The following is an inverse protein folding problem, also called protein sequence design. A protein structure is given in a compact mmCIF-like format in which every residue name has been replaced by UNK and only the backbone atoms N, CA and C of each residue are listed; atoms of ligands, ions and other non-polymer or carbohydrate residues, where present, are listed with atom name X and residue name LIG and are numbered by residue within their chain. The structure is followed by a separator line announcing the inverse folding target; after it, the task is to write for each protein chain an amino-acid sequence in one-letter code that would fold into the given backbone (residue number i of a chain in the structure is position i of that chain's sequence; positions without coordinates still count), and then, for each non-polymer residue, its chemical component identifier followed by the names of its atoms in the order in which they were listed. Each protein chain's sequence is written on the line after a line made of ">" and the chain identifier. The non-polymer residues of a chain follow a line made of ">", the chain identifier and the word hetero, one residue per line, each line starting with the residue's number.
data_IF_680891315050
#
_entry.id   IF_680891315050
#
_cell.length_a   1.000
_cell.length_b   1.000
_cell.length_c   1.000
_cell.angle_alpha   90.00
_cell.angle_beta   90.00
_cell.angle_gamma   90.00
#
_symmetry.space_group_name_H-M   'P 1'
#
loop_
_entity.id
_entity.type
_entity.pdbx_description
1 polymer ?
#
# COMPACT_ATOMS: atom_id res chain seq x y z
N UNK A 1 10.61 -36.51 -7.49
CA UNK A 1 10.59 -35.23 -6.84
C UNK A 1 11.22 -34.76 -7.17
N UNK A 2 10.58 -33.68 -8.21
CA UNK A 2 9.79 -32.42 -8.14
C UNK A 2 11.01 -31.53 -8.34
N UNK A 3 11.60 -31.00 -9.09
CA UNK A 3 11.91 -29.22 -9.52
C UNK A 3 10.45 -28.25 -9.61
N UNK A 4 9.85 -28.54 -8.09
CA UNK A 4 8.67 -27.20 -8.38
C UNK A 4 9.41 -25.82 -8.51
N UNK A 5 9.01 -25.02 -9.50
CA UNK A 5 9.81 -23.63 -10.03
C UNK A 5 9.53 -23.17 -8.38
N UNK A 6 10.54 -22.23 -8.35
CA UNK A 6 10.68 -20.96 -7.74
C UNK A 6 9.70 -19.97 -8.13
N UNK A 7 8.53 -20.09 -7.71
CA UNK A 7 7.61 -18.57 -7.76
C UNK A 7 8.57 -17.90 -6.80
N UNK A 8 8.77 -16.89 -7.71
CA UNK A 8 9.79 -15.77 -7.07
C UNK A 8 8.83 -15.42 -5.84
N UNK A 9 10.04 -15.27 -4.65
CA UNK A 9 9.56 -14.44 -3.14
C UNK A 9 9.12 -12.77 -3.67
N UNK A 10 7.81 -12.93 -4.12
CA UNK A 10 7.73 -11.54 -4.88
C UNK A 10 6.59 -10.97 -3.27
N UNK A 11 6.63 -11.79 -2.90
CA UNK A 11 5.86 -11.28 -1.76
C UNK A 11 6.68 -11.42 -0.64
N UNK A 12 7.46 -10.79 -0.40
CA UNK A 12 8.63 -11.27 0.77
C UNK A 12 8.00 -10.68 2.22
N UNK A 13 7.06 -11.39 2.72
CA UNK A 13 6.27 -11.58 4.06
C UNK A 13 7.11 -11.56 5.47
N UNK A 14 7.28 -10.43 6.12
CA UNK A 14 8.27 -10.30 7.36
C UNK A 14 9.29 -9.28 7.22
N UNK A 15 9.55 -9.40 5.95
CA UNK A 15 10.27 -7.95 5.44
C UNK A 15 9.73 -6.75 5.75
N UNK A 16 10.97 -6.01 6.17
CA UNK A 16 10.42 -4.32 6.48
C UNK A 16 11.86 -3.40 6.36
N UNK A 17 11.76 -2.50 5.71
CA UNK A 17 12.67 -1.28 5.83
C UNK A 17 12.29 -0.39 6.87
N UNK A 18 13.42 0.42 7.55
CA UNK A 18 12.95 2.08 8.36
C UNK A 18 14.02 2.67 8.03
N UNK A 19 13.70 4.00 8.03
CA UNK A 19 14.48 5.04 8.12
C UNK A 19 14.55 6.32 8.82
N UNK A 20 15.29 6.57 8.95
CA UNK A 20 15.36 7.82 10.52
C UNK A 20 16.35 8.88 10.65
N UNK A 21 15.83 9.96 10.50
CA UNK A 21 16.58 11.36 10.18
C UNK A 21 17.00 11.58 12.05
N UNK A 22 18.45 11.55 12.23
CA UNK A 22 19.18 11.69 13.48
C UNK A 22 18.78 13.12 13.53
N UNK A 23 18.36 13.76 13.17
CA UNK A 23 18.37 15.97 13.48
C UNK A 23 17.39 15.94 13.55
N UNK A 24 16.37 15.38 13.34
CA UNK A 24 14.50 15.84 13.09
C UNK A 24 14.31 14.70 14.67
N UNK A 25 14.78 13.57 14.50
CA UNK A 25 13.93 12.42 15.04
C UNK A 25 12.88 11.64 14.35
N UNK A 26 12.56 12.23 13.01
CA UNK A 26 11.30 11.56 12.05
C UNK A 26 11.80 10.16 11.48
N UNK A 27 11.04 9.54 11.46
CA UNK A 27 11.06 7.82 11.39
C UNK A 27 9.84 7.58 10.24
N UNK A 28 10.02 7.02 9.28
CA UNK A 28 9.61 6.10 8.34
C UNK A 28 9.93 4.59 8.72
N UNK A 29 9.09 3.65 8.54
CA UNK A 29 9.06 2.32 8.13
C UNK A 29 7.87 1.80 7.23
N UNK A 30 8.37 0.68 6.33
CA UNK A 30 7.41 -0.19 6.02
C UNK A 30 7.87 -1.80 6.23
N UNK A 31 6.70 -2.39 6.50
CA UNK A 31 6.59 -3.67 6.54
C UNK A 31 5.74 -4.29 5.73
N UNK A 32 6.09 -5.45 5.19
CA UNK A 32 5.77 -6.51 4.25
C UNK A 32 4.83 -7.35 5.40
N UNK A 33 3.18 -7.19 5.59
CA UNK A 33 2.71 -7.82 6.41
C UNK A 33 1.64 -9.48 6.14
N UNK A 34 1.31 -9.13 4.97
CA UNK A 34 1.28 -10.67 4.35
C UNK A 34 0.48 -10.44 3.02
N UNK A 35 -0.36 -11.93 2.67
CA UNK A 35 -0.76 -12.02 1.57
C UNK A 35 -2.47 -11.77 1.59
N UNK A 36 -3.54 -11.49 0.51
CA UNK A 36 -4.82 -11.63 0.90
C UNK A 36 -4.95 -11.74 -0.67
N UNK A 37 -6.32 -12.25 -0.83
CA UNK A 37 -7.10 -12.19 -2.00
C UNK A 37 -7.80 -11.33 -2.22
N UNK A 38 -7.89 -10.23 -3.29
CA UNK A 38 -9.17 -9.65 -3.42
C UNK A 38 -9.13 -9.69 -5.19
N UNK A 39 -10.76 -9.90 -5.42
CA UNK A 39 -11.33 -10.54 -6.90
C UNK A 39 -10.63 -11.75 -7.25
N UNK A 40 -10.54 -13.06 -6.56
CA UNK A 40 -9.53 -13.85 -6.88
C UNK A 40 -8.16 -13.90 -7.30
N UNK A 41 -7.66 -12.29 -7.22
CA UNK A 41 -5.83 -12.02 -7.36
C UNK A 41 -5.27 -12.03 -6.29
N UNK A 42 -4.35 -12.50 -5.85
CA UNK A 42 -3.02 -12.92 -4.70
C UNK A 42 -3.10 -11.21 -4.70
N UNK A 43 -2.56 -10.82 -3.84
CA UNK A 43 -2.63 -9.69 -3.56
C UNK A 43 -1.03 -9.56 -1.60
N UNK A 44 -0.01 -8.85 -2.46
CA UNK A 44 0.66 -8.37 -1.25
C UNK A 44 0.60 -7.52 -0.34
N UNK A 45 0.45 -7.48 0.41
CA UNK A 45 0.19 -6.56 1.77
C UNK A 45 1.38 -6.32 2.58
N UNK A 46 1.42 -4.59 2.88
CA UNK A 46 2.31 -3.82 3.44
C UNK A 46 1.61 -3.14 4.20
N UNK A 47 2.28 -2.48 4.81
CA UNK A 47 1.91 -0.71 5.96
C UNK A 47 3.42 -0.05 6.26
N UNK A 48 2.99 0.99 5.74
CA UNK A 48 3.84 1.89 6.07
C UNK A 48 3.65 2.77 7.29
N UNK A 49 4.08 3.12 8.07
CA UNK A 49 4.52 4.03 9.18
C UNK A 49 5.17 5.41 9.24
N UNK A 50 4.60 6.56 9.83
CA UNK A 50 5.40 7.39 9.98
C UNK A 50 5.05 8.47 10.83
N UNK A 51 6.22 9.48 11.45
CA UNK A 51 5.98 10.19 12.42
C UNK A 51 6.42 11.35 12.44
N UNK A 52 6.11 11.85 10.85
CA UNK A 52 6.36 13.16 10.25
C UNK A 52 5.13 13.88 10.89
N UNK A 53 5.40 14.88 11.57
CA UNK A 53 4.60 15.74 12.01
C UNK A 53 3.89 16.95 10.28
N UNK A 54 4.29 17.03 9.67
CA UNK A 54 4.05 17.83 8.52
C UNK A 54 3.13 16.85 7.55
N UNK A 55 2.66 15.78 7.94
CA UNK A 55 2.07 14.79 7.07
C UNK A 55 0.80 14.52 7.73
N UNK A 56 -0.09 14.48 6.86
CA UNK A 56 -1.76 14.61 6.85
C UNK A 56 -2.36 12.67 7.31
N UNK A 57 -1.29 12.14 7.12
CA UNK A 57 -1.56 10.49 7.30
C UNK A 57 -0.34 10.33 8.56
N UNK A 58 -0.34 9.16 8.84
CA UNK A 58 0.39 8.24 10.24
C UNK A 58 0.67 6.75 10.08
N UNK A 59 -0.49 6.25 8.64
CA UNK A 59 0.14 5.01 8.47
C UNK A 59 -0.86 4.94 7.26
N UNK A 60 0.16 4.06 5.83
CA UNK A 60 -0.99 3.97 4.50
C UNK A 60 -0.58 2.24 4.62
N UNK A 61 -1.84 1.22 4.38
CA UNK A 61 -1.83 0.66 4.22
C UNK A 61 -1.90 0.42 2.45
N UNK A 62 -0.65 -0.48 2.08
CA UNK A 62 -0.50 -0.93 0.46
C UNK A 62 -0.83 -2.60 0.45
N UNK A 63 -1.57 -2.70 -0.50
CA UNK A 63 -1.82 -4.17 -1.29
C UNK A 63 -1.54 -4.03 -2.61
N UNK A 64 -1.10 -4.71 -3.48
CA UNK A 64 -0.59 -5.00 -4.72
C UNK A 64 -0.43 -6.36 -5.16
N UNK A 65 -0.78 -7.05 -6.60
CA UNK A 65 -1.01 -7.66 -7.61
C UNK A 65 0.79 -7.94 -7.63
N UNK A 66 0.42 -9.35 -7.97
CA UNK A 66 2.65 -9.32 -8.27
C UNK A 66 2.79 -8.78 -9.67
N UNK A 67 1.58 -8.44 -10.87
CA UNK A 67 2.42 -7.86 -12.16
C UNK A 67 2.46 -6.04 -11.91
N UNK A 68 1.70 -5.58 -10.32
CA UNK A 68 1.58 -4.29 -10.35
C UNK A 68 0.59 -3.34 -10.99
N UNK A 69 -0.47 -3.94 -11.68
CA UNK A 69 -1.13 -3.78 -12.24
C UNK A 69 -2.89 -3.72 -12.01
N UNK A 70 -3.04 -4.35 -10.62
CA UNK A 70 -3.94 -3.93 -9.62
C UNK A 70 -2.97 -3.60 -8.53
N UNK A 71 -3.40 -2.19 -7.77
CA UNK A 71 -2.99 -1.73 -6.23
C UNK A 71 -3.95 -1.16 -5.26
N UNK A 72 -4.22 -1.13 -4.14
CA UNK A 72 -5.09 0.04 -3.36
C UNK A 72 -3.88 0.24 -2.19
N UNK A 73 -4.16 1.65 -1.95
CA UNK A 73 -3.68 1.95 -0.71
C UNK A 73 -4.77 3.20 -0.72
N UNK A 74 -4.96 2.75 1.12
CA UNK A 74 -5.34 3.45 2.18
C UNK A 74 -4.62 4.26 3.32
N UNK A 75 -4.86 5.49 2.88
CA UNK A 75 -3.82 6.33 4.44
C UNK A 75 -4.93 6.82 5.48
N UNK A 76 -4.41 6.86 6.33
CA UNK A 76 -4.62 7.08 7.95
C UNK A 76 -4.43 7.75 8.74
N UNK A 77 -4.70 8.75 9.32
CA UNK A 77 -4.55 10.08 9.97
C UNK A 77 -3.51 8.89 11.24
N UNK A 78 -3.30 10.00 12.30
CA UNK A 78 -3.13 9.98 13.53
C UNK A 78 -3.99 9.28 14.51
N UNK A 79 -4.75 9.44 14.13
CA UNK A 79 -6.33 8.84 15.09
C UNK A 79 -6.60 7.44 14.32
N UNK A 80 -6.62 7.04 12.93
CA UNK A 80 -6.67 5.74 12.56
C UNK A 80 -7.96 6.49 11.57
N UNK A 81 -7.91 6.91 11.17
CA UNK A 81 -9.63 7.58 10.72
C UNK A 81 -8.72 7.38 9.37
N UNK A 82 -9.08 7.09 8.05
CA UNK A 82 -9.20 7.24 6.70
C UNK A 82 -9.26 8.85 5.96
N UNK A 83 -7.93 9.36 6.02
CA UNK A 83 -7.94 10.58 5.45
C UNK A 83 -7.40 10.12 3.51
N UNK A 84 -7.51 9.50 2.74
CA UNK A 84 -7.60 8.82 1.29
C UNK A 84 -7.43 7.68 1.11
N UNK A 85 -7.83 7.26 0.04
CA UNK A 85 -7.99 5.30 -0.44
C UNK A 85 -7.83 5.72 -2.07
N UNK A 86 -6.84 5.68 -2.45
CA UNK A 86 -6.73 4.70 -3.81
C UNK A 86 -6.32 3.59 -4.72
N UNK A 87 -7.32 3.57 -6.13
CA UNK A 87 -6.90 2.34 -5.97
C UNK A 87 -6.65 1.96 -7.78
N UNK A 88 -5.77 1.38 -7.98
CA UNK A 88 -5.74 0.87 -9.58
C UNK A 88 -6.42 -0.32 -10.18
N UNK A 89 -7.11 -0.39 -10.57
CA UNK A 89 -7.80 -1.80 -11.38
C UNK A 89 -8.65 -1.60 -12.72
N UNK A 90 -8.36 -2.92 -13.29
CA UNK A 90 -8.60 -2.70 -14.64
C UNK A 90 -8.16 -1.50 -15.71
N UNK A 91 -7.15 -0.78 -14.98
CA UNK A 91 -6.97 0.22 -15.89
C UNK A 91 -7.83 1.39 -15.55
N UNK A 92 -8.52 1.27 -14.54
CA UNK A 92 -9.23 2.33 -14.08
C UNK A 92 -8.77 3.00 -12.16
N UNK A 93 -8.48 4.48 -12.18
CA UNK A 93 -8.14 4.79 -10.92
C UNK A 93 -9.19 5.39 -10.60
N UNK A 94 -8.92 5.16 -9.64
CA UNK A 94 -10.44 5.69 -8.61
C UNK A 94 -9.51 6.28 -7.39
N UNK A 95 -9.42 7.23 -6.90
CA UNK A 95 -9.45 7.82 -5.78
C UNK A 95 -10.45 8.60 -4.87
N UNK A 96 -10.58 8.36 -3.30
CA UNK A 96 -11.45 8.81 -2.48
C UNK A 96 -10.49 9.27 -1.62
N UNK A 97 -11.25 11.33 -1.92
CA UNK A 97 -11.26 11.77 -0.78
C UNK A 97 -11.51 11.54 0.95
N UNK A 98 -10.92 12.53 1.90
CA UNK A 98 -11.39 12.64 3.27
C UNK A 98 -13.07 12.85 3.67
N UNK A 99 -13.74 13.17 2.54
CA UNK A 99 -14.72 14.10 2.63
C UNK A 99 -15.65 12.54 1.50
N UNK A 100 -15.35 11.22 1.41
CA UNK A 100 -15.93 10.24 0.63
C UNK A 100 -16.30 11.00 -1.58
N UNK A 101 -15.69 11.93 -1.77
CA UNK A 101 -15.56 12.28 -2.64
C UNK A 101 -14.78 11.33 -3.75
N UNK A 102 -15.60 11.08 -4.51
CA UNK A 102 -14.92 9.96 -5.85
C UNK A 102 -14.41 10.71 -7.01
N UNK A 103 -13.37 10.43 -7.21
CA UNK A 103 -12.70 11.19 -8.43
C UNK A 103 -12.11 9.43 -9.48
N UNK A 104 -12.60 9.78 -11.01
CA UNK A 104 -12.04 8.28 -11.72
C UNK A 104 -11.50 8.75 -12.78
N UNK A 105 -10.25 8.26 -12.46
CA UNK A 105 -9.72 8.09 -14.14
C UNK A 105 -9.42 6.99 -15.19
N UNK A 106 -10.04 7.19 -15.90
CA UNK A 106 -9.23 6.24 -16.90
C UNK A 106 -8.27 6.14 -17.91
N UNK A 107 -7.12 5.64 -17.88
CA UNK A 107 -5.95 5.19 -18.53
C UNK A 107 -5.90 5.19 -20.02
N UNK A 108 -6.48 5.99 -20.20
CA UNK A 108 -6.70 5.88 -21.95
C UNK A 108 -7.74 7.28 -22.69
N UNK A 109 -6.79 8.00 -22.87
CA UNK A 109 -6.90 8.72 -24.40
C UNK A 109 -5.26 9.70 -24.42
#
# INVERSE_FOLDING_TARGET
>A
MESTGDSSNWCAVGSSWKSTNPQTGEEVEMKITGMETVDGIPMCKAVYETNIDDEDFSKIEYIWSENGETYFWTAYDKSGEVVSEMSMKDGKMKIVDEEGNVMEYSQGQ
#
